data_IF_703225114585
#
_entry.id   IF_703225114585
#
_cell.length_a   1.000
_cell.length_b   1.000
_cell.length_c   1.000
_cell.angle_alpha   90.00
_cell.angle_beta   90.00
_cell.angle_gamma   90.00
#
_symmetry.space_group_name_H-M   'P 1'
#
loop_
_entity.id
_entity.type
_entity.pdbx_description
1 polymer ?
#
# COMPACT_ATOMS: atom_id res chain seq x y z
N UNK A 1 -1.47 31.21 -46.60
CA UNK A 1 -1.59 29.29 -46.05
C UNK A 1 -2.95 28.95 -45.52
N UNK A 2 -4.05 28.34 -45.52
CA UNK A 2 -5.06 28.38 -45.12
C UNK A 2 -5.01 27.39 -44.09
N UNK A 3 -5.91 27.20 -42.19
CA UNK A 3 -6.26 26.50 -42.04
C UNK A 3 -5.93 25.46 -41.72
N UNK A 4 -6.79 25.17 -42.46
CA UNK A 4 -6.17 23.43 -43.13
C UNK A 4 -5.20 23.13 -43.92
N UNK A 5 -4.52 23.69 -44.17
CA UNK A 5 -3.19 23.67 -44.70
C UNK A 5 -2.05 23.17 -43.49
N UNK A 6 -2.19 23.80 -42.63
CA UNK A 6 -1.63 23.48 -41.59
C UNK A 6 -1.82 22.34 -40.64
N UNK A 7 -3.17 21.99 -40.22
CA UNK A 7 -3.55 20.87 -39.81
C UNK A 7 -3.29 19.68 -40.88
N UNK A 8 -2.83 19.67 -42.06
CA UNK A 8 -2.84 18.91 -42.91
C UNK A 8 -1.31 18.34 -43.02
N UNK A 9 -0.52 19.39 -42.51
CA UNK A 9 1.03 19.14 -42.53
C UNK A 9 1.88 18.39 -41.31
N UNK A 10 0.83 18.85 -40.09
CA UNK A 10 1.05 18.49 -38.78
C UNK A 10 0.66 16.63 -38.77
N UNK A 11 -0.37 16.89 -39.33
CA UNK A 11 -1.04 15.12 -39.14
C UNK A 11 0.05 14.26 -40.39
N UNK A 12 0.57 14.85 -41.26
CA UNK A 12 1.60 14.17 -41.71
C UNK A 12 2.95 13.79 -41.73
N UNK A 13 3.10 15.12 -40.68
CA UNK A 13 4.40 14.78 -39.41
C UNK A 13 4.42 14.09 -38.58
N UNK A 14 3.26 13.95 -38.11
CA UNK A 14 2.83 12.89 -36.72
C UNK A 14 3.12 11.63 -37.14
N UNK A 15 1.97 11.41 -38.58
CA UNK A 15 2.59 9.83 -39.35
C UNK A 15 3.75 9.53 -39.47
N UNK A 16 4.64 10.70 -40.35
CA UNK A 16 6.28 10.69 -40.43
C UNK A 16 6.29 10.23 -39.41
N UNK A 17 6.81 10.72 -38.14
CA UNK A 17 7.20 10.35 -36.87
C UNK A 17 6.68 9.08 -36.23
N UNK A 18 5.63 8.97 -36.30
CA UNK A 18 4.72 7.70 -35.67
C UNK A 18 5.40 6.37 -36.88
N UNK A 19 5.75 6.23 -38.05
CA UNK A 19 6.31 5.63 -38.53
C UNK A 19 7.54 5.45 -38.69
N UNK A 20 8.26 6.39 -38.83
CA UNK A 20 9.97 6.54 -38.77
C UNK A 20 11.20 5.95 -37.42
N UNK A 21 9.90 6.93 -36.10
CA UNK A 21 11.12 6.39 -35.40
C UNK A 21 10.91 4.88 -34.53
N UNK A 22 9.68 3.46 -35.16
CA UNK A 22 9.49 2.36 -34.73
C UNK A 22 10.99 1.83 -36.00
N UNK A 23 10.76 2.13 -37.32
CA UNK A 23 11.72 1.65 -38.46
C UNK A 23 13.32 2.18 -38.38
N UNK A 24 14.09 2.90 -37.33
CA UNK A 24 15.24 3.36 -37.02
C UNK A 24 15.71 1.90 -35.97
N UNK A 25 15.47 2.02 -35.22
CA UNK A 25 15.58 0.39 -34.42
C UNK A 25 14.74 -0.90 -34.99
N UNK A 26 14.35 -1.00 -35.80
CA UNK A 26 13.79 -2.00 -36.95
C UNK A 26 15.28 -2.73 -37.65
N UNK A 27 15.67 -1.03 -38.23
CA UNK A 27 16.83 -1.71 -39.65
C UNK A 27 17.71 -1.81 -38.39
N UNK A 28 18.52 -1.01 -37.27
CA UNK A 28 19.38 -1.70 -36.50
C UNK A 28 19.31 -3.07 -35.92
N UNK A 29 18.17 -3.43 -35.29
CA UNK A 29 18.10 -4.53 -34.88
C UNK A 29 17.99 -5.86 -36.03
N UNK A 30 17.89 -5.52 -37.24
CA UNK A 30 17.67 -6.21 -38.49
C UNK A 30 18.94 -6.30 -39.06
N UNK A 31 20.09 -5.17 -38.86
CA UNK A 31 21.46 -5.68 -39.03
C UNK A 31 22.84 -5.99 -38.10
N UNK A 32 22.14 -5.67 -36.60
CA UNK A 32 23.14 -6.04 -35.57
C UNK A 32 22.56 -7.16 -35.31
N UNK A 33 21.73 -7.72 -35.65
CA UNK A 33 21.40 -9.27 -34.90
C UNK A 33 21.42 -10.47 -36.05
N UNK A 34 22.16 -11.48 -35.95
CA UNK A 34 22.44 -12.65 -36.80
C UNK A 34 20.93 -13.16 -36.99
N UNK A 35 20.27 -13.92 -38.09
CA UNK A 35 19.02 -13.45 -39.10
C UNK A 35 18.10 -14.90 -38.42
N UNK A 36 19.13 -15.65 -37.53
CA UNK A 36 18.88 -16.83 -36.37
C UNK A 36 18.21 -16.75 -35.14
N UNK A 37 18.07 -15.18 -34.16
CA UNK A 37 17.40 -15.27 -33.50
C UNK A 37 15.76 -16.08 -33.06
N UNK A 38 15.67 -16.75 -32.36
CA UNK A 38 15.13 -17.93 -32.36
C UNK A 38 14.87 -17.88 -30.38
N UNK A 39 13.39 -17.52 -30.52
CA UNK A 39 12.84 -17.47 -28.78
C UNK A 39 11.74 -18.10 -28.57
N UNK A 40 11.76 -19.63 -27.91
CA UNK A 40 11.42 -20.84 -28.09
C UNK A 40 11.06 -21.29 -26.52
N UNK A 41 9.94 -20.88 -25.88
CA UNK A 41 9.29 -21.15 -24.48
C UNK A 41 8.38 -20.81 -23.92
N UNK A 42 7.55 -21.73 -22.59
CA UNK A 42 6.73 -21.18 -21.85
C UNK A 42 6.65 -19.59 -21.23
N UNK A 43 5.77 -18.71 -21.74
CA UNK A 43 5.66 -17.41 -21.27
C UNK A 43 4.24 -17.08 -20.48
N UNK A 44 4.16 -16.97 -19.32
CA UNK A 44 2.75 -17.13 -18.54
C UNK A 44 1.62 -18.07 -19.30
N UNK A 45 2.38 -19.33 -19.01
CA UNK A 45 1.43 -20.42 -20.17
C UNK A 45 1.55 -20.57 -21.12
N UNK A 46 1.54 -19.96 -21.78
CA UNK A 46 1.44 -19.94 -23.58
C UNK A 46 3.05 -20.24 -23.87
N UNK A 47 3.01 -21.02 -25.24
CA UNK A 47 3.80 -21.43 -25.51
C UNK A 47 4.61 -20.72 -26.74
N UNK A 48 5.46 -20.06 -27.00
CA UNK A 48 5.73 -19.18 -27.78
C UNK A 48 6.79 -19.40 -28.73
N UNK A 49 6.74 -19.43 -29.68
CA UNK A 49 7.85 -19.63 -31.05
C UNK A 49 7.97 -18.76 -31.84
N UNK A 50 8.98 -17.64 -31.78
CA UNK A 50 9.33 -16.32 -32.37
C UNK A 50 10.48 -16.56 -33.45
N UNK A 51 11.10 -16.14 -34.39
CA UNK A 51 12.21 -15.89 -35.09
C UNK A 51 12.34 -14.65 -35.67
N UNK A 52 13.61 -14.48 -36.05
CA UNK A 52 13.79 -13.11 -36.81
C UNK A 52 14.18 -12.03 -35.66
N UNK A 53 13.85 -10.63 -36.50
CA UNK A 53 13.22 -9.90 -36.01
C UNK A 53 11.98 -9.50 -35.30
N UNK A 54 10.98 -10.06 -34.98
CA UNK A 54 9.53 -10.57 -34.46
C UNK A 54 10.64 -10.78 -32.93
N UNK A 55 11.01 -12.05 -32.58
CA UNK A 55 11.72 -12.25 -31.48
C UNK A 55 12.81 -11.04 -30.73
N UNK A 56 13.90 -10.14 -31.51
CA UNK A 56 14.08 -9.04 -31.20
C UNK A 56 13.45 -8.09 -30.54
N UNK A 57 11.72 -8.03 -31.06
CA UNK A 57 10.95 -6.73 -30.33
C UNK A 57 10.10 -7.47 -29.25
N UNK A 58 10.11 -8.98 -29.33
CA UNK A 58 9.19 -9.16 -28.29
C UNK A 58 10.78 -9.20 -26.98
N UNK A 59 11.58 -9.47 -26.91
CA UNK A 59 12.15 -9.40 -26.38
C UNK A 59 12.44 -7.82 -25.84
N UNK A 60 12.81 -6.87 -26.86
CA UNK A 60 12.89 -5.20 -26.46
C UNK A 60 11.14 -5.25 -25.48
N UNK A 61 9.94 -5.55 -25.60
CA UNK A 61 8.92 -5.39 -24.92
C UNK A 61 8.74 -5.86 -23.96
N UNK A 62 9.64 -7.44 -23.58
CA UNK A 62 9.69 -8.04 -22.78
C UNK A 62 10.65 -7.50 -21.23
N UNK A 63 11.33 -6.44 -21.52
CA UNK A 63 12.36 -5.29 -21.03
C UNK A 63 11.65 -4.19 -20.68
N UNK A 64 10.85 -3.93 -21.74
CA UNK A 64 10.31 -2.27 -21.34
C UNK A 64 9.39 -2.54 -20.45
N UNK A 65 8.20 -3.92 -20.45
CA UNK A 65 7.05 -4.13 -20.01
C UNK A 65 7.96 -4.37 -18.56
N UNK A 66 8.88 -5.20 -18.43
CA UNK A 66 9.59 -5.54 -16.84
C UNK A 66 9.68 -4.40 -16.42
N UNK A 67 10.75 -3.33 -16.98
CA UNK A 67 10.77 -1.70 -16.43
C UNK A 67 9.74 -1.08 -16.18
N UNK A 68 8.71 -1.10 -16.84
CA UNK A 68 7.63 -0.60 -16.53
C UNK A 68 6.77 -1.50 -15.19
N UNK A 69 6.98 -2.56 -15.09
CA UNK A 69 5.93 -2.90 -14.43
C UNK A 69 6.89 -3.39 -13.06
N UNK A 70 8.30 -3.39 -12.64
CA UNK A 70 8.58 -2.66 -11.46
C UNK A 70 8.64 -1.54 -10.89
N UNK A 71 8.27 -0.59 -11.87
CA UNK A 71 7.98 0.86 -11.18
C UNK A 71 6.59 0.40 -10.67
N UNK A 72 6.68 -0.08 -8.97
CA UNK A 72 5.96 0.80 -8.43
C UNK A 72 4.94 1.85 -8.22
N UNK A 73 3.74 1.67 -8.75
CA UNK A 73 2.56 2.84 -9.09
C UNK A 73 3.30 3.87 -7.63
N UNK A 74 3.25 5.29 -7.24
CA UNK A 74 3.48 5.83 -6.18
C UNK A 74 2.40 5.49 -5.28
N UNK A 75 2.69 4.59 -3.92
CA UNK A 75 1.51 4.35 -3.26
C UNK A 75 0.94 5.62 -2.92
N UNK A 76 -0.40 5.53 -3.10
CA UNK A 76 -1.22 6.86 -2.80
C UNK A 76 -1.83 6.49 -1.28
N UNK A 77 -0.89 6.98 -0.26
CA UNK A 77 -1.07 6.79 1.29
C UNK A 77 -2.29 8.11 1.33
N UNK A 78 -3.17 7.52 2.25
CA UNK A 78 -4.69 8.65 2.67
C UNK A 78 -4.50 8.78 4.42
N UNK A 79 -4.31 9.69 4.59
CA UNK A 79 -4.53 9.93 6.11
C UNK A 79 -5.72 9.73 6.49
N UNK A 80 -5.68 8.87 7.55
CA UNK A 80 -7.25 8.84 8.53
C UNK A 80 -6.88 8.77 9.67
N UNK A 81 -8.01 9.71 10.29
CA UNK A 81 -8.21 9.63 11.92
C UNK A 81 -9.04 8.48 12.45
N UNK A 82 -8.46 8.12 13.21
CA UNK A 82 -8.87 7.54 14.21
C UNK A 82 -9.28 8.03 15.65
N UNK A 83 -10.37 7.09 16.58
CA UNK A 83 -10.99 8.12 17.66
C UNK A 83 -11.45 6.51 18.48
N UNK A 84 -11.07 6.51 19.83
CA UNK A 84 -11.94 5.82 20.40
C UNK A 84 -11.39 6.31 22.01
N UNK A 85 -12.06 5.14 23.42
CA UNK A 85 -11.71 5.58 24.75
C UNK A 85 -11.11 4.38 25.20
N UNK A 86 -10.23 4.54 26.07
CA UNK A 86 -9.70 3.47 26.93
C UNK A 86 -10.14 4.06 28.22
N UNK A 87 -10.28 2.77 28.81
CA UNK A 87 -10.47 2.50 30.34
C UNK A 87 -9.73 1.50 31.50
N UNK A 88 -9.08 1.54 32.18
CA UNK A 88 -8.61 0.45 33.25
C UNK A 88 -9.44 0.35 34.06
N UNK A 89 -8.94 -1.54 33.75
CA UNK A 89 -9.58 -2.52 34.86
C UNK A 89 -9.46 -2.48 36.40
N UNK A 90 -9.76 -1.85 37.16
CA UNK A 90 -9.26 -2.09 39.00
C UNK A 90 -8.08 -1.38 38.74
N UNK A 91 -8.24 0.29 38.57
CA UNK A 91 -7.08 0.99 38.49
C UNK A 91 -6.86 1.36 40.16
N UNK A 92 -5.62 1.46 40.36
CA UNK A 92 -4.63 1.81 41.76
C UNK A 92 -5.14 3.13 41.98
N UNK A 93 -5.41 3.66 42.72
CA UNK A 93 -5.43 4.81 43.27
C UNK A 93 -3.97 6.31 43.12
N UNK A 94 -3.17 5.67 42.71
CA UNK A 94 -1.98 6.54 42.38
C UNK A 94 -1.93 6.20 40.51
N UNK A 95 -2.67 5.27 40.00
CA UNK A 95 -2.07 5.32 38.71
C UNK A 95 -3.17 5.83 37.43
N UNK A 96 -2.49 7.18 37.05
CA UNK A 96 -2.44 8.11 36.29
C UNK A 96 -2.23 7.37 34.98
N UNK A 97 -3.57 7.50 34.08
CA UNK A 97 -4.08 7.18 33.07
C UNK A 97 -2.73 8.31 31.75
N UNK A 98 -2.50 8.53 32.16
CA UNK A 98 -1.58 10.03 31.21
C UNK A 98 0.00 9.00 31.06
N UNK A 99 0.36 8.01 31.59
CA UNK A 99 1.41 7.21 31.49
C UNK A 99 1.17 6.27 30.20
N UNK A 100 0.17 6.42 29.12
CA UNK A 100 -0.19 5.42 28.00
C UNK A 100 0.82 5.87 26.73
N UNK A 101 1.44 4.92 26.01
CA UNK A 101 2.15 5.31 24.85
C UNK A 101 1.80 4.49 24.05
N UNK A 102 1.04 5.52 22.82
CA UNK A 102 0.22 4.99 21.47
C UNK A 102 1.35 4.66 20.64
N UNK A 103 2.30 3.76 20.24
CA UNK A 103 2.96 3.42 19.27
C UNK A 103 2.90 3.11 17.83
N UNK A 104 2.07 3.78 17.32
CA UNK A 104 2.23 3.54 15.95
C UNK A 104 3.68 4.15 15.14
N UNK A 105 4.07 3.66 15.08
CA UNK A 105 5.09 4.16 14.08
C UNK A 105 4.69 4.69 12.32
N UNK A 106 5.33 6.17 12.29
CA UNK A 106 5.06 6.97 13.40
C UNK A 106 3.71 8.02 13.19
N UNK A 107 3.37 8.95 13.55
CA UNK A 107 4.07 9.51 15.35
C UNK A 107 3.34 9.15 16.19
N UNK A 108 3.97 9.06 17.66
CA UNK A 108 3.05 9.52 19.09
C UNK A 108 2.29 10.50 19.03
N UNK A 109 1.21 10.27 19.45
CA UNK A 109 -0.13 10.90 20.24
C UNK A 109 0.10 10.88 21.69
N UNK A 110 -0.29 11.96 22.11
CA UNK A 110 -0.51 12.40 23.37
C UNK A 110 -1.99 11.72 23.84
N UNK A 111 -2.22 11.23 25.12
CA UNK A 111 -3.79 10.40 25.26
C UNK A 111 -4.19 11.90 26.45
N UNK A 112 -5.43 11.90 25.85
CA UNK A 112 -6.77 12.82 26.80
C UNK A 112 -6.65 12.41 28.23
N UNK A 113 -6.96 13.21 28.95
CA UNK A 113 -7.32 12.97 31.05
C UNK A 113 -8.04 12.06 31.13
N UNK A 114 -9.18 12.33 30.42
CA UNK A 114 -10.35 11.14 30.34
C UNK A 114 -10.30 9.58 29.42
N UNK A 115 -9.49 9.76 29.03
CA UNK A 115 -8.92 8.32 27.93
C UNK A 115 -9.40 8.27 26.54
N UNK A 116 -9.48 9.90 25.85
CA UNK A 116 -9.44 9.44 24.67
C UNK A 116 -8.87 9.75 23.61
N UNK A 117 -8.43 8.81 22.80
CA UNK A 117 -7.58 9.46 21.96
C UNK A 117 -7.86 9.51 20.20
N UNK A 118 -7.10 10.27 19.52
CA UNK A 118 -7.44 10.73 18.50
C UNK A 118 -5.90 10.78 17.38
N UNK A 119 -5.59 9.96 16.68
CA UNK A 119 -4.73 9.69 15.68
C UNK A 119 -4.62 9.56 14.22
N UNK A 120 -3.60 10.25 13.45
CA UNK A 120 -4.11 10.18 12.04
C UNK A 120 -2.68 8.89 11.63
N UNK A 121 -3.48 8.10 10.95
CA UNK A 121 -3.15 6.82 10.43
C UNK A 121 -2.76 6.75 8.84
N UNK A 122 -1.28 6.22 8.14
CA UNK A 122 -1.28 6.56 6.76
C UNK A 122 -2.08 4.98 6.28
N UNK A 123 -2.84 4.83 5.74
CA UNK A 123 -3.61 3.15 5.02
C UNK A 123 -2.79 3.48 3.87
N UNK A 124 -2.41 2.32 3.29
CA UNK A 124 -2.28 1.95 2.06
C UNK A 124 -3.16 1.24 1.26
N UNK A 125 -2.99 1.94 -0.26
CA UNK A 125 -4.68 1.05 -1.13
C UNK A 125 -3.54 -0.05 -1.45
N UNK A 126 -3.92 -1.37 -1.19
CA UNK A 126 -3.61 -2.51 -1.66
C UNK A 126 -3.99 -2.63 -3.21
N UNK A 127 -3.43 -3.80 -3.16
CA UNK A 127 -4.12 -4.49 -4.82
C UNK A 127 -5.79 -4.72 -4.94
N UNK A 128 -6.27 -3.84 -5.41
CA UNK A 128 -7.48 -4.37 -5.92
C UNK A 128 -8.18 -3.47 -5.34
N UNK A 129 -7.67 -2.08 -4.86
CA UNK A 129 -8.56 -0.99 -4.06
C UNK A 129 -9.06 -1.14 -2.42
N UNK A 130 -8.41 -2.41 -2.05
CA UNK A 130 -8.69 -2.58 -1.11
C UNK A 130 -7.34 -2.12 -0.07
N UNK A 131 -8.80 -1.59 1.00
CA UNK A 131 -7.17 -0.57 2.08
C UNK A 131 -6.97 -1.45 3.06
N UNK A 132 -5.47 -1.30 3.04
CA UNK A 132 -4.37 -2.09 4.10
C UNK A 132 -4.26 -1.61 5.35
N UNK A 133 -5.16 -1.63 6.15
CA UNK A 133 -5.42 -0.62 7.35
C UNK A 133 -4.00 -1.24 8.38
N UNK A 134 -3.19 -0.82 9.21
CA UNK A 134 -2.47 -1.15 10.27
C UNK A 134 -3.20 -1.53 11.37
N UNK A 135 -2.30 -2.30 12.59
CA UNK A 135 -2.55 -2.58 14.23
C UNK A 135 -1.99 -1.48 14.49
N UNK A 136 -2.81 -1.27 15.55
CA UNK A 136 -2.98 -0.11 16.63
C UNK A 136 -2.11 -1.43 17.99
N UNK A 137 -0.88 -0.61 18.77
CA UNK A 137 -0.60 -1.57 20.07
C UNK A 137 -0.52 -0.40 20.94
N UNK A 138 -1.83 -0.91 21.92
CA UNK A 138 -1.93 0.29 22.96
C UNK A 138 -1.12 -0.11 24.36
N UNK A 139 -0.08 0.79 24.92
CA UNK A 139 0.78 0.17 25.37
C UNK A 139 0.57 0.50 26.76
N UNK A 140 0.32 0.06 28.29
CA UNK A 140 0.21 0.63 29.65
C UNK A 140 1.44 0.26 30.66
N UNK A 141 1.75 0.98 31.12
CA UNK A 141 2.60 0.43 32.64
C UNK A 141 1.70 -0.64 33.50
N UNK A 142 2.43 -1.90 33.77
CA UNK A 142 1.58 -2.67 34.73
C UNK A 142 0.43 -3.71 34.05
N UNK A 143 0.06 -3.15 32.69
CA UNK A 143 -0.82 -3.83 31.95
C UNK A 143 -0.40 -4.86 30.66
N UNK A 144 -0.99 -5.60 30.26
CA UNK A 144 -0.86 -6.50 29.12
C UNK A 144 -0.57 -5.37 27.98
N UNK A 145 -0.26 -5.57 27.47
CA UNK A 145 0.21 -4.88 25.45
C UNK A 145 -1.85 -5.50 24.84
N UNK A 146 -2.30 -4.31 24.21
CA UNK A 146 -3.27 -4.78 23.38
C UNK A 146 -2.85 -4.50 22.07
N UNK A 147 -3.64 -5.40 20.90
CA UNK A 147 -3.24 -5.21 20.04
C UNK A 147 -4.49 -5.30 19.33
N UNK A 148 -5.07 -3.93 18.42
CA UNK A 148 -6.75 -3.57 17.68
C UNK A 148 -6.09 -3.63 16.13
N UNK A 149 -6.14 -5.02 15.40
CA UNK A 149 -6.76 -4.71 13.79
C UNK A 149 -7.28 -3.70 13.74
N UNK A 150 -7.30 -2.72 12.47
CA UNK A 150 -7.97 -1.83 11.86
C UNK A 150 -9.08 -2.34 11.10
N UNK A 151 -8.67 -3.40 10.11
CA UNK A 151 -9.04 -3.92 8.91
C UNK A 151 -10.40 -4.76 9.30
N UNK A 152 -10.81 -5.25 8.18
CA UNK A 152 -11.88 -6.40 8.81
C UNK A 152 -12.00 -7.56 8.43
N UNK A 153 -10.51 -7.69 8.75
CA UNK A 153 -9.93 -9.36 8.79
C UNK A 153 -9.93 -9.45 10.93
N UNK A 154 -10.74 -10.43 10.88
CA UNK A 154 -10.79 -11.73 12.50
C UNK A 154 -9.06 -11.78 12.48
N UNK A 155 -8.62 -11.02 13.67
CA UNK A 155 -7.51 -11.16 14.22
C UNK A 155 -7.13 -13.14 14.54
N UNK A 156 -6.32 -13.56 13.50
CA UNK A 156 -5.67 -15.33 13.33
C UNK A 156 -5.66 -16.08 14.57
N UNK A 157 -5.05 -15.35 15.25
CA UNK A 157 -4.45 -15.58 16.53
C UNK A 157 -5.04 -15.22 17.74
N UNK A 158 -6.31 -15.54 18.64
CA UNK A 158 -6.75 -15.41 19.55
C UNK A 158 -6.98 -13.84 20.28
N UNK A 159 -7.07 -12.98 19.46
CA UNK A 159 -7.16 -11.59 19.86
C UNK A 159 -8.68 -10.87 19.78
N UNK A 160 -8.73 -9.98 20.68
CA UNK A 160 -10.56 -9.58 20.59
C UNK A 160 -10.66 -9.05 19.63
N UNK A 161 -12.23 -9.62 18.99
CA UNK A 161 -12.82 -8.69 17.90
C UNK A 161 -13.20 -7.16 18.49
N UNK A 162 -13.17 -5.89 17.65
CA UNK A 162 -13.51 -4.69 18.08
C UNK A 162 -15.03 -4.05 17.22
N UNK A 163 -15.49 -3.81 17.71
CA UNK A 163 -16.69 -3.15 16.56
C UNK A 163 -15.71 -1.88 16.15
N UNK A 164 -16.06 -1.77 14.64
CA UNK A 164 -15.62 -0.85 14.19
C UNK A 164 -16.59 -0.05 13.56
N UNK A 165 -16.66 1.42 13.58
CA UNK A 165 -17.60 1.97 12.65
C UNK A 165 -17.14 2.89 11.29
N UNK A 166 -17.37 2.44 10.66
CA UNK A 166 -16.73 2.99 9.00
C UNK A 166 -17.50 4.42 8.55
N UNK A 167 -16.77 5.30 8.48
CA UNK A 167 -17.29 6.67 7.71
C UNK A 167 -16.01 6.59 6.75
N UNK A 168 -16.61 6.57 5.40
CA UNK A 168 -15.47 5.85 4.36
C UNK A 168 -15.43 7.83 3.29
N UNK A 169 -16.54 8.43 3.28
CA UNK A 169 -16.78 10.21 3.25
C UNK A 169 -15.71 10.87 4.08
N UNK A 170 -15.70 10.56 5.44
CA UNK A 170 -14.75 11.61 6.53
C UNK A 170 -13.84 10.82 6.46
N UNK A 171 -13.30 9.89 5.97
CA UNK A 171 -11.94 9.23 5.89
C UNK A 171 -12.05 9.21 7.51
N UNK A 172 -12.80 8.13 8.43
CA UNK A 172 -12.49 7.97 9.45
C UNK A 172 -12.87 7.02 9.96
N UNK A 173 -12.37 6.04 10.75
CA UNK A 173 -12.67 4.86 11.57
C UNK A 173 -13.16 4.96 13.29
N UNK A 174 -14.16 4.95 13.87
CA UNK A 174 -14.08 4.72 15.02
C UNK A 174 -14.01 3.21 15.68
N UNK A 175 -13.90 3.49 16.81
CA UNK A 175 -13.60 2.11 17.80
C UNK A 175 -14.87 2.35 18.84
N UNK A 176 -16.07 1.56 18.87
CA UNK A 176 -17.25 1.91 19.41
C UNK A 176 -16.99 0.92 20.51
N UNK A 177 -16.06 0.11 20.87
CA UNK A 177 -15.97 -0.97 21.91
C UNK A 177 -14.99 -0.21 22.79
N UNK A 178 -14.90 -0.19 24.26
CA UNK A 178 -14.71 0.24 25.18
C UNK A 178 -13.17 -0.50 25.09
N UNK A 179 -11.81 -0.46 25.21
CA UNK A 179 -10.45 -1.02 24.85
C UNK A 179 -10.30 -1.02 26.71
N UNK A 180 -10.43 -2.16 27.08
CA UNK A 180 -9.96 -2.81 28.64
C UNK A 180 -8.78 -3.70 28.87
N UNK A 181 -7.69 -2.82 29.33
CA UNK A 181 -6.33 -3.21 29.16
C UNK A 181 -6.54 -4.38 30.52
N UNK A 182 -6.05 -5.29 30.66
CA UNK A 182 -5.84 -6.27 31.74
C UNK A 182 -4.24 -5.68 32.37
N UNK A 183 -4.50 -6.04 33.59
CA UNK A 183 -3.13 -6.41 34.51
C UNK A 183 -2.53 -7.02 34.20
N UNK A 184 -1.17 -6.84 34.27
CA UNK A 184 -0.23 -7.90 34.35
C UNK A 184 -0.20 -9.19 35.14
N UNK A 185 -0.03 -10.58 35.42
CA UNK A 185 -0.63 -11.16 35.76
C UNK A 185 0.47 -11.36 37.03
N UNK A 186 0.41 -10.93 38.14
CA UNK A 186 1.21 -10.30 38.91
C UNK A 186 2.46 -11.69 38.87
N UNK A 187 3.83 -11.56 38.53
CA UNK A 187 4.60 -11.99 38.44
C UNK A 187 5.20 -11.40 39.77
N UNK A 188 6.03 -12.11 40.70
CA UNK A 188 6.86 -12.53 41.98
C UNK A 188 7.16 -11.34 42.38
N UNK A 189 6.87 -10.55 42.96
CA UNK A 189 7.59 -8.82 43.69
C UNK A 189 9.25 -9.64 43.91
N UNK A 190 10.28 -9.01 43.76
CA UNK A 190 11.98 -8.77 44.57
C UNK A 190 11.77 -7.52 45.12
N UNK A 191 12.84 -7.35 46.16
CA UNK A 191 12.94 -6.66 47.17
C UNK A 191 12.86 -5.08 46.57
#
# INVERSE_FOLDING_TARGET
MSPSTIQLIEFCIQICVAVLVPIIPAYVLYKTLPAHAKVAGPFKGLNIQLAGAFAGYFLVFLVVAGLISTRQAPSRYEVWNISGKVQLKNPRPDDPILHSDFSVQPPTTLLSPDGRFSLDVPVKLGQGERLEFPIIVINHRGHQPETIPLGDQQPTFGGKSYKLQSDNDGKKRIIETVIELQPLPNGGGQP
#
